data_IF_517775571871
#
_entry.id   IF_517775571871
#
_cell.length_a   1.000
_cell.length_b   1.000
_cell.length_c   1.000
_cell.angle_alpha   90.00
_cell.angle_beta   90.00
_cell.angle_gamma   90.00
#
_symmetry.space_group_name_H-M   'P 1'
#
loop_
_entity.id
_entity.type
_entity.pdbx_description
1 polymer ?
#
# COMPACT_ATOMS: atom_id res chain seq x y z
N UNK A 1 3.80 -11.98 2.52
CA UNK A 1 3.29 -10.58 2.56
C UNK A 1 3.44 -9.64 1.86
N UNK A 2 5.26 -9.79 1.11
CA UNK A 2 5.82 -8.43 -0.08
C UNK A 2 4.96 -8.38 -1.25
N UNK A 3 4.95 -9.90 -1.88
CA UNK A 3 3.76 -10.51 -2.84
C UNK A 3 2.87 -10.15 -3.46
N UNK A 4 1.62 -10.03 -2.18
CA UNK A 4 0.29 -9.72 -2.17
C UNK A 4 0.16 -8.37 -1.83
N UNK A 5 0.99 -7.44 -0.89
CA UNK A 5 0.60 -6.19 -1.24
C UNK A 5 1.52 -5.57 -2.56
N UNK A 6 2.00 -6.17 -2.85
CA UNK A 6 2.67 -6.02 -4.15
C UNK A 6 1.40 -5.73 -5.29
N UNK A 7 0.58 -7.15 -5.46
CA UNK A 7 -0.68 -7.27 -5.87
C UNK A 7 -1.50 -6.63 -5.99
N UNK A 8 -1.93 -6.55 -4.43
CA UNK A 8 -2.91 -5.05 -3.99
C UNK A 8 -2.91 -4.07 -4.51
N UNK A 9 -1.54 -3.58 -4.65
CA UNK A 9 -1.21 -1.77 -4.78
C UNK A 9 -1.36 -2.10 -6.51
N UNK A 10 -0.53 -3.31 -7.17
CA UNK A 10 -1.19 -2.81 -8.76
C UNK A 10 -2.58 -3.00 -9.09
N UNK A 11 -3.41 -3.90 -8.64
CA UNK A 11 -4.87 -3.56 -8.77
C UNK A 11 -5.00 -2.42 -8.43
N UNK A 12 -4.85 -1.68 -7.58
CA UNK A 12 -5.49 -0.25 -7.18
C UNK A 12 -4.89 0.76 -8.05
N UNK A 13 -3.92 0.24 -8.56
CA UNK A 13 -3.31 1.10 -9.65
C UNK A 13 -2.17 1.40 -9.70
N UNK A 14 -1.20 1.49 -8.81
CA UNK A 14 -0.10 1.94 -8.25
C UNK A 14 1.00 1.02 -9.50
N UNK A 15 1.76 1.89 -10.03
CA UNK A 15 3.05 1.20 -10.72
C UNK A 15 3.93 0.76 -9.62
N UNK A 16 4.14 -0.44 -9.25
CA UNK A 16 5.04 -1.14 -8.52
C UNK A 16 5.88 -1.98 -9.07
N UNK A 17 7.20 -1.77 -8.67
CA UNK A 17 8.56 -2.47 -9.08
C UNK A 17 8.77 -3.54 -7.86
N UNK A 18 8.26 -5.20 -8.13
CA UNK A 18 8.70 -5.87 -7.89
C UNK A 18 10.15 -5.89 -6.22
N UNK A 19 11.16 -5.26 -7.09
CA UNK A 19 12.90 -5.36 -6.59
C UNK A 19 12.53 -3.83 -5.61
N UNK A 20 11.55 -3.35 -5.51
CA UNK A 20 11.66 -1.75 -4.66
C UNK A 20 10.19 -1.89 -3.57
N UNK A 21 10.64 -1.15 -2.39
CA UNK A 21 9.07 -1.14 -1.54
C UNK A 21 8.34 -0.29 -1.98
N UNK A 22 7.22 -0.75 -2.19
CA UNK A 22 6.10 -0.16 -2.42
C UNK A 22 5.70 0.85 -1.60
N UNK A 23 6.03 1.38 -0.67
CA UNK A 23 5.52 2.42 -0.12
C UNK A 23 6.35 3.85 -0.79
N UNK A 24 7.39 3.80 -1.61
CA UNK A 24 7.95 4.57 -2.32
C UNK A 24 7.51 4.97 -3.70
N UNK A 25 6.79 4.14 -4.19
CA UNK A 25 6.32 4.44 -5.44
C UNK A 25 4.48 4.58 -4.88
N UNK A 26 4.08 4.37 -3.60
CA UNK A 26 2.88 4.88 -3.63
C UNK A 26 2.87 6.61 -2.77
N UNK A 27 4.07 6.60 -2.41
CA UNK A 27 4.45 7.78 -1.90
C UNK A 27 4.66 9.09 -3.10
N UNK A 28 5.65 8.71 -3.94
CA UNK A 28 5.77 9.32 -5.09
C UNK A 28 4.23 9.09 -6.04
N UNK A 29 3.39 8.75 -6.41
CA UNK A 29 2.46 8.53 -6.91
C UNK A 29 1.41 9.74 -6.10
N UNK A 30 0.98 9.40 -4.58
CA UNK A 30 0.40 10.75 -3.93
C UNK A 30 0.87 11.69 -3.54
N UNK A 31 1.98 12.55 -4.20
CA UNK A 31 3.33 13.64 -4.08
C UNK A 31 3.75 14.07 -2.54
N UNK A 32 3.81 12.62 -1.76
CA UNK A 32 4.22 12.78 -0.82
C UNK A 32 5.97 12.69 -0.67
N UNK A 33 7.14 13.17 -0.17
CA UNK A 33 8.36 13.15 0.00
C UNK A 33 9.23 12.38 0.43
N UNK A 34 8.42 10.94 1.01
CA UNK A 34 8.85 9.93 1.44
C UNK A 34 10.57 9.22 0.76
N UNK A 35 11.59 9.66 1.92
CA UNK A 35 12.60 8.71 1.54
C UNK A 35 13.11 7.59 2.67
N UNK A 36 14.16 6.74 2.44
CA UNK A 36 15.03 5.70 2.40
C UNK A 36 15.14 6.00 3.83
N UNK A 37 15.59 7.14 4.16
CA UNK A 37 16.57 7.74 5.70
C UNK A 37 15.61 9.05 5.91
N UNK A 38 15.71 9.44 7.00
CA UNK A 38 15.48 10.63 7.30
C UNK A 38 13.92 11.66 6.75
N UNK A 39 13.09 11.09 7.45
CA UNK A 39 11.73 11.51 7.11
C UNK A 39 10.89 12.30 8.48
N UNK A 40 11.66 13.10 9.13
CA UNK A 40 11.05 13.71 10.39
C UNK A 40 10.66 15.03 10.22
N UNK A 41 10.83 15.33 8.58
CA UNK A 41 9.66 16.67 8.06
C UNK A 41 8.29 16.35 7.79
N UNK A 42 8.30 14.87 7.64
CA UNK A 42 6.79 14.28 6.86
C UNK A 42 6.20 14.56 7.85
N UNK A 43 4.69 15.58 7.46
CA UNK A 43 4.13 15.72 9.03
C UNK A 43 2.93 14.63 8.96
N UNK A 44 2.25 14.41 9.90
CA UNK A 44 1.60 13.14 10.72
C UNK A 44 0.39 12.80 9.60
N UNK A 45 -0.23 14.06 8.41
CA UNK A 45 -1.37 13.66 7.63
C UNK A 45 -0.69 13.00 6.48
N UNK A 46 0.70 13.57 6.00
CA UNK A 46 1.56 12.94 4.69
C UNK A 46 1.48 11.26 5.30
N UNK A 47 2.12 11.60 6.58
CA UNK A 47 2.23 9.91 6.81
C UNK A 47 1.06 9.28 6.45
N UNK A 48 0.19 9.04 6.80
CA UNK A 48 -1.08 8.81 7.31
C UNK A 48 -1.32 8.27 5.82
N UNK A 49 -1.58 9.73 4.41
CA UNK A 49 -2.07 9.33 3.02
C UNK A 49 -1.06 8.10 2.94
N UNK A 50 -0.17 8.19 2.88
CA UNK A 50 0.67 6.73 2.56
C UNK A 50 0.21 5.73 3.17
N UNK A 51 0.30 5.52 4.32
CA UNK A 51 0.24 3.94 5.41
C UNK A 51 -1.18 4.04 4.91
N UNK A 52 -2.16 4.94 5.11
CA UNK A 52 -3.52 4.43 4.79
C UNK A 52 -3.99 3.91 3.33
N UNK A 53 -3.81 4.22 2.97
CA UNK A 53 -3.52 4.17 1.16
C UNK A 53 -3.36 2.77 0.90
N UNK A 54 -1.91 2.79 1.71
CA UNK A 54 -1.13 1.22 1.30
C UNK A 54 -2.52 -0.11 2.61
N UNK A 55 -2.18 0.90 3.61
CA UNK A 55 -2.82 -0.34 4.80
C UNK A 55 -4.47 -0.55 4.75
N UNK A 56 -5.08 0.51 4.36
CA UNK A 56 -6.39 0.26 3.94
C UNK A 56 -7.07 -0.48 2.91
N UNK A 57 -6.11 -0.21 1.90
CA UNK A 57 -6.31 -1.45 0.34
C UNK A 57 -5.89 -2.91 0.61
N UNK A 58 -5.13 -3.43 1.24
CA UNK A 58 -4.71 -4.12 1.97
C UNK A 58 -5.53 -5.14 2.82
N UNK A 59 -6.34 -4.33 3.96
CA UNK A 59 -7.47 -4.76 5.23
C UNK A 59 -8.36 -5.05 4.26
N UNK A 60 -8.76 -4.27 3.16
CA UNK A 60 -10.14 -4.50 2.15
C UNK A 60 -10.08 -6.08 1.37
N UNK A 61 -8.94 -5.94 0.82
CA UNK A 61 -8.32 -7.15 0.07
C UNK A 61 -8.94 -8.32 0.81
N UNK A 62 -7.99 -8.53 2.17
CA UNK A 62 -8.03 -9.77 3.05
C UNK A 62 -9.38 -10.47 3.53
N UNK A 63 -10.19 -8.72 3.61
CA UNK A 63 -11.88 -9.08 4.09
C UNK A 63 -12.31 -9.65 2.69
N UNK A 64 -12.27 -8.81 1.68
CA UNK A 64 -13.02 -9.82 0.05
C UNK A 64 -12.62 -11.26 -0.27
N UNK A 65 -11.20 -11.61 0.45
CA UNK A 65 -10.75 -13.02 0.30
C UNK A 65 -11.31 -13.99 1.62
N UNK A 66 -11.22 -13.33 2.53
CA UNK A 66 -12.03 -13.77 3.61
C UNK A 66 -13.30 -14.26 3.33
N UNK A 67 -13.95 -13.28 2.43
CA UNK A 67 -15.91 -13.79 2.54
C UNK A 67 -16.09 -14.69 1.36
N UNK A 68 -14.71 -14.41 0.46
CA UNK A 68 -15.00 -15.13 -0.65
C UNK A 68 -14.64 -16.66 -0.13
N UNK A 69 -13.31 -17.01 1.04
CA UNK A 69 -13.60 -18.55 1.36
C UNK A 69 -14.87 -19.29 2.39
N UNK A 70 -15.63 -17.94 2.55
CA UNK A 70 -16.72 -18.65 3.50
C UNK A 70 -17.56 -18.23 2.37
N UNK A 71 -18.07 -18.07 1.31
CA UNK A 71 -18.83 -18.29 0.67
C UNK A 71 -19.13 -20.07 -0.71
N UNK A 72 -17.61 -20.25 -0.08
CA UNK A 72 -17.51 -21.65 -1.22
C UNK A 72 -17.95 -22.67 -0.10
N UNK A 73 -18.71 -23.84 -0.53
CA UNK A 73 -19.82 -24.58 -0.02
C UNK A 73 -18.66 -26.17 0.51
#
# INVERSE_FOLDING_TARGET
MQQFMNDVMRNEGYQVNPQQEVKYEVAKTLGVPLKPEGNGNLTTEQAGKVGGAIGGSMVREMIRMAQESLSKP
#
